data_IF_618117492030
#
_entry.id   IF_618117492030
#
_cell.length_a   1.000
_cell.length_b   1.000
_cell.length_c   1.000
_cell.angle_alpha   90.00
_cell.angle_beta   90.00
_cell.angle_gamma   90.00
#
_symmetry.space_group_name_H-M   'P 1'
#
loop_
_entity.id
_entity.type
_entity.pdbx_description
1 polymer ?
#
# COMPACT_ATOMS: atom_id res chain seq x y z
N UNK A 1 0.76 12.07 0.87
CA UNK A 1 0.60 10.48 1.06
C UNK A 1 1.75 10.21 2.05
N UNK A 2 1.73 9.59 3.27
CA UNK A 2 3.06 9.02 4.15
C UNK A 2 1.92 7.58 4.30
N UNK A 3 3.27 6.45 4.46
CA UNK A 3 3.28 5.25 4.71
C UNK A 3 4.89 5.01 5.47
N UNK A 4 4.65 4.01 6.36
CA UNK A 4 5.77 3.47 7.01
C UNK A 4 6.06 1.55 6.26
N UNK A 5 7.45 1.66 6.75
CA UNK A 5 7.27 -0.32 6.67
C UNK A 5 6.46 -0.55 7.39
N UNK A 6 5.78 -1.79 7.10
CA UNK A 6 4.57 -2.35 7.62
C UNK A 6 3.13 -2.09 7.64
N UNK A 7 2.85 -0.76 6.90
CA UNK A 7 1.73 -0.17 6.60
C UNK A 7 1.18 -1.13 5.29
N UNK A 8 0.00 -0.90 5.40
CA UNK A 8 -1.05 -1.34 4.38
C UNK A 8 -1.62 -0.17 3.54
N UNK A 9 -1.47 -0.46 2.31
CA UNK A 9 -1.75 0.44 1.30
C UNK A 9 -3.45 -0.52 0.57
N UNK A 10 -4.39 0.61 0.65
CA UNK A 10 -5.61 -0.23 0.24
C UNK A 10 -6.68 0.24 -1.22
N UNK A 11 -5.91 -0.36 -2.36
CA UNK A 11 -6.18 0.32 -3.87
C UNK A 11 -7.67 -0.19 -4.19
N UNK A 12 -8.33 0.22 -4.02
CA UNK A 12 -10.15 0.79 -4.67
C UNK A 12 -9.96 0.02 -5.77
N UNK A 13 -10.33 -0.72 -6.27
CA UNK A 13 -10.99 -0.79 -7.58
C UNK A 13 -12.20 -0.06 -8.17
N UNK A 14 -11.56 0.21 -9.28
CA UNK A 14 -12.53 1.36 -10.45
C UNK A 14 -13.24 0.55 -10.88
N UNK A 15 -13.74 -0.78 -11.26
CA UNK A 15 -14.41 -0.80 -12.50
C UNK A 15 -15.53 -1.93 -11.52
N UNK A 16 -16.50 -1.79 -11.94
CA UNK A 16 -17.25 -2.88 -11.65
C UNK A 16 -16.63 -4.30 -11.85
N UNK A 17 -17.46 -4.93 -10.37
CA UNK A 17 -16.58 -6.30 -10.72
C UNK A 17 -15.07 -6.65 -9.95
N UNK A 18 -14.27 -5.52 -9.65
CA UNK A 18 -12.79 -5.54 -9.28
C UNK A 18 -13.33 -4.87 -8.00
N UNK A 19 -12.20 -5.93 -7.06
CA UNK A 19 -11.97 -5.65 -5.89
C UNK A 19 -11.33 -5.25 -4.95
N UNK A 20 -11.17 -4.47 -3.99
CA UNK A 20 -10.22 -3.53 -3.41
C UNK A 20 -9.03 -4.66 -3.12
N UNK A 21 -7.59 -4.06 -3.42
CA UNK A 21 -6.25 -5.17 -3.16
C UNK A 21 -5.72 -4.41 -2.15
N UNK A 22 -4.91 -4.89 -1.19
CA UNK A 22 -3.91 -4.56 -0.31
C UNK A 22 -2.51 -4.83 -0.67
N UNK A 23 -1.97 -4.04 0.01
CA UNK A 23 -0.61 -4.21 -0.35
C UNK A 23 0.20 -4.05 1.07
N UNK A 24 1.30 -4.66 1.64
CA UNK A 24 2.21 -4.13 2.44
C UNK A 24 3.52 -3.31 1.62
N UNK A 25 3.33 -2.28 2.58
CA UNK A 25 4.42 -1.30 2.30
C UNK A 25 5.95 -2.22 3.09
N UNK A 26 6.44 -2.45 2.12
CA UNK A 26 8.19 -3.80 2.25
C UNK A 26 9.42 -2.49 2.43
N UNK A 27 9.19 -1.23 1.70
CA UNK A 27 10.50 -0.24 1.60
C UNK A 27 9.26 1.18 1.19
N UNK A 28 10.36 2.23 1.62
CA UNK A 28 9.37 3.55 1.25
C UNK A 28 10.90 4.48 0.74
N UNK A 29 10.76 4.91 -0.43
CA UNK A 29 11.85 5.51 -1.51
C UNK A 29 11.93 6.42 -1.79
N UNK A 30 10.78 7.23 -1.37
CA UNK A 30 10.69 9.09 -0.72
C UNK A 30 11.00 9.29 0.14
N UNK A 31 11.13 10.62 0.42
CA UNK A 31 11.59 10.84 1.66
C UNK A 31 10.11 11.24 2.58
N UNK A 32 10.45 10.97 4.29
CA UNK A 32 9.54 11.28 5.19
C UNK A 32 8.55 10.64 4.69
N UNK A 33 8.86 9.17 4.20
CA UNK A 33 7.11 8.42 4.11
C UNK A 33 6.40 8.77 2.96
N UNK A 34 6.80 9.42 1.69
CA UNK A 34 6.03 9.42 0.49
C UNK A 34 6.60 8.51 -0.25
N UNK A 35 5.83 8.22 -1.68
CA UNK A 35 5.67 7.47 -2.57
C UNK A 35 7.36 7.76 -3.71
N UNK A 36 7.33 6.82 -4.11
CA UNK A 36 6.97 5.26 -4.46
C UNK A 36 7.54 4.59 -3.31
N UNK A 37 6.51 3.52 -2.85
CA UNK A 37 6.78 2.65 -2.32
C UNK A 37 7.39 1.21 -3.05
N UNK A 38 7.56 0.46 -2.22
CA UNK A 38 8.04 -1.45 -2.47
C UNK A 38 7.35 -1.69 -2.13
N UNK A 39 6.15 -2.55 -2.34
CA UNK A 39 4.66 -2.95 -1.51
C UNK A 39 4.89 -4.35 -2.25
N UNK A 40 4.18 -5.64 -1.34
CA UNK A 40 3.89 -7.00 -1.02
C UNK A 40 2.16 -7.17 -1.23
N UNK A 41 1.69 -7.04 -2.26
CA UNK A 41 0.55 -7.40 -2.56
C UNK A 41 0.04 -8.79 -2.03
N UNK A 42 -0.90 -8.93 -1.05
CA UNK A 42 -0.94 -9.80 0.07
C UNK A 42 -2.03 -11.01 -0.67
N UNK A 43 -3.08 -10.42 -2.14
CA UNK A 43 -3.62 -11.49 -2.48
C UNK A 43 -2.85 -12.71 -3.27
N UNK A 44 -1.58 -12.39 -3.90
CA UNK A 44 -0.43 -13.09 -4.62
C UNK A 44 0.83 -13.28 -4.26
N UNK A 45 1.15 -12.04 -3.10
CA UNK A 45 2.20 -12.53 -2.64
C UNK A 45 3.01 -11.71 -3.70
N UNK A 46 2.83 -11.05 -5.04
CA UNK A 46 3.45 -10.13 -5.86
C UNK A 46 4.23 -8.83 -5.23
N UNK A 47 5.36 -8.49 -5.58
CA UNK A 47 5.96 -7.35 -4.84
C UNK A 47 6.19 -6.52 -6.57
N UNK A 48 6.55 -5.47 -6.22
CA UNK A 48 6.21 -4.10 -6.99
C UNK A 48 6.28 -3.09 -6.92
N UNK A 49 7.00 -1.79 -7.36
CA UNK A 49 7.18 -0.57 -6.90
C UNK A 49 5.91 -0.17 -7.60
N UNK A 50 5.01 1.02 -6.58
CA UNK A 50 3.93 1.92 -6.38
C UNK A 50 3.69 3.00 -6.23
N UNK A 51 3.08 3.78 -6.79
CA UNK A 51 2.62 5.54 -6.36
C UNK A 51 1.36 5.33 -6.18
N UNK A 52 0.79 5.28 -4.85
CA UNK A 52 -0.37 5.49 -4.90
C UNK A 52 -1.19 6.86 -5.39
N UNK A 53 -1.90 6.55 -6.15
CA UNK A 53 -3.05 7.93 -6.10
C UNK A 53 -4.12 7.85 -5.08
N UNK A 54 -4.62 9.24 -5.40
CA UNK A 54 -5.40 10.10 -3.98
C UNK A 54 -6.98 8.77 -3.47
N UNK A 55 -6.83 7.82 -4.85
CA UNK A 55 -7.95 6.78 -4.42
C UNK A 55 -7.70 5.76 -2.96
N UNK A 56 -6.07 5.80 -3.06
CA UNK A 56 -5.19 5.21 -1.94
C UNK A 56 -5.84 4.97 -0.73
N UNK A 57 -5.97 4.58 0.31
CA UNK A 57 -5.85 4.73 1.79
C UNK A 57 -4.91 3.97 2.55
N UNK A 58 -4.11 4.65 3.18
CA UNK A 58 -3.04 4.23 3.96
C UNK A 58 -3.89 3.71 5.74
N UNK A 59 -3.19 2.18 5.81
CA UNK A 59 -3.83 1.64 7.12
C UNK A 59 -2.58 1.42 8.00
N UNK A 60 -2.74 1.95 8.92
CA UNK A 60 -1.17 2.12 9.87
C UNK A 60 -1.18 1.02 10.43
N UNK A 61 -0.29 0.19 10.34
CA UNK A 61 0.08 -1.15 11.31
C UNK A 61 -0.64 -0.96 12.35
N UNK A 62 -1.01 -1.31 12.77
CA UNK A 62 -1.10 -1.33 14.37
C UNK A 62 -0.57 -2.81 15.25
N UNK A 63 0.02 -1.98 16.31
CA UNK A 63 0.66 -3.26 16.97
C UNK A 63 -0.11 -3.52 18.53
N UNK A 64 -1.09 -4.66 18.32
CA UNK A 64 -1.41 -5.05 19.10
C UNK A 64 -0.75 -5.63 20.14
N UNK A 65 -1.04 -5.15 21.42
CA UNK A 65 -0.71 -5.77 22.61
C UNK A 65 -2.21 -6.59 22.90
#
# INVERSE_FOLDING_TARGET
>A
MQASVGDKLVVHGRTVGHHDRTAEVLQVLGDNGTPPYRVKFDDDGHEALMSPGPDTVVRHHENMK
#
